data_IF_491892732018
#
_entry.id   IF_491892732018
#
_cell.length_a   1.000
_cell.length_b   1.000
_cell.length_c   1.000
_cell.angle_alpha   90.00
_cell.angle_beta   90.00
_cell.angle_gamma   90.00
#
_symmetry.space_group_name_H-M   'P 1'
#
loop_
_entity.id
_entity.type
_entity.pdbx_description
1 polymer ?
#
# COMPACT_ATOMS: atom_id res chain seq x y z
N UNK A 1 -6.69 20.64 30.55
CA UNK A 1 -5.12 20.74 31.27
C UNK A 1 -3.86 20.23 30.11
N UNK A 2 -2.76 20.70 30.09
CA UNK A 2 -1.65 20.69 29.37
C UNK A 2 -0.49 19.79 30.09
N UNK A 3 -0.31 18.37 29.60
CA UNK A 3 0.67 17.84 30.03
C UNK A 3 1.50 17.85 29.01
N UNK A 4 2.84 18.13 29.53
CA UNK A 4 4.38 18.10 28.62
C UNK A 4 5.06 16.74 29.74
N UNK A 5 5.09 16.06 29.11
CA UNK A 5 6.15 14.70 29.22
C UNK A 5 6.32 13.54 27.89
N UNK A 6 7.43 12.95 28.44
CA UNK A 6 7.20 11.99 27.33
C UNK A 6 6.16 10.34 27.27
N UNK A 7 5.83 10.56 25.68
CA UNK A 7 4.61 10.19 25.29
C UNK A 7 4.21 8.87 25.30
N UNK A 8 5.03 7.62 25.80
CA UNK A 8 5.39 6.66 26.29
C UNK A 8 4.80 6.46 27.75
N UNK A 9 5.80 7.19 28.30
CA UNK A 9 6.03 6.92 29.61
C UNK A 9 4.40 8.05 30.42
N UNK A 10 3.90 8.60 29.41
CA UNK A 10 2.75 9.21 29.99
C UNK A 10 1.51 8.38 29.70
N UNK A 11 1.57 7.66 28.65
CA UNK A 11 0.76 6.72 28.18
C UNK A 11 0.72 5.29 28.80
N UNK A 12 2.22 4.40 29.51
CA UNK A 12 2.35 3.75 30.51
C UNK A 12 1.34 4.04 31.63
N UNK A 13 1.72 5.48 32.02
CA UNK A 13 0.96 5.85 33.49
C UNK A 13 -0.35 5.86 33.46
N UNK A 14 -0.82 7.06 32.06
CA UNK A 14 -2.18 6.79 32.31
C UNK A 14 -3.16 5.54 32.18
N UNK A 15 -2.42 4.84 31.26
CA UNK A 15 -3.30 3.71 31.09
C UNK A 15 -3.17 2.38 32.35
N UNK A 16 -2.80 2.72 33.26
CA UNK A 16 -2.23 2.09 34.68
C UNK A 16 -3.59 3.17 35.42
N UNK A 17 -3.33 4.23 35.61
CA UNK A 17 -4.07 5.19 36.27
C UNK A 17 -5.78 4.95 35.80
N UNK A 18 -6.00 4.94 34.78
CA UNK A 18 -7.54 4.84 33.99
C UNK A 18 -8.29 3.01 34.56
N UNK A 19 -6.90 2.46 34.53
CA UNK A 19 -7.53 0.94 34.65
C UNK A 19 -7.87 0.83 36.23
N UNK A 20 -7.17 1.68 37.18
CA UNK A 20 -7.58 1.71 38.54
C UNK A 20 -8.27 2.60 38.97
N UNK A 21 -9.03 3.19 38.03
CA UNK A 21 -10.30 4.34 37.90
C UNK A 21 -11.21 3.35 37.45
N UNK A 22 -11.45 1.67 36.70
CA UNK A 22 -12.48 1.45 36.23
C UNK A 22 -12.79 2.03 34.97
N UNK A 23 -12.17 3.11 34.82
CA UNK A 23 -12.81 3.64 33.09
C UNK A 23 -12.91 3.03 32.05
N UNK A 24 -14.05 3.43 31.42
CA UNK A 24 -14.53 2.58 30.57
C UNK A 24 -14.56 3.85 29.21
N UNK A 25 -14.57 3.72 28.26
CA UNK A 25 -14.50 4.76 26.90
C UNK A 25 -16.23 5.23 26.72
N UNK A 26 -17.16 5.87 26.55
CA UNK A 26 -18.43 5.76 26.37
C UNK A 26 -18.48 5.16 24.37
N UNK A 27 -17.82 4.95 23.90
CA UNK A 27 -17.95 4.42 22.58
C UNK A 27 -18.67 3.08 22.58
N UNK A 28 -18.72 2.33 23.16
CA UNK A 28 -19.16 0.83 23.51
C UNK A 28 -18.98 0.29 22.64
N UNK A 29 -19.10 -0.36 21.33
CA UNK A 29 -19.36 -1.57 20.29
C UNK A 29 -18.55 -0.70 19.28
N UNK A 30 -18.71 0.44 19.13
CA UNK A 30 -18.66 1.52 18.13
C UNK A 30 -16.73 1.40 16.97
N UNK A 31 -16.01 1.00 17.91
CA UNK A 31 -14.34 0.67 17.73
C UNK A 31 -14.83 -0.69 17.17
N UNK A 32 -15.44 -1.48 17.21
CA UNK A 32 -15.49 -3.31 16.97
C UNK A 32 -16.38 -3.22 15.56
N UNK A 33 -17.30 -2.16 15.62
CA UNK A 33 -18.41 -2.14 14.35
C UNK A 33 -17.57 -1.58 13.24
N UNK A 34 -16.75 -0.45 13.17
CA UNK A 34 -16.20 0.25 12.77
C UNK A 34 -14.78 -1.00 12.30
N UNK A 35 -14.13 -1.82 12.87
CA UNK A 35 -12.87 -2.48 12.56
C UNK A 35 -13.79 -3.56 11.67
N UNK A 36 -15.43 -3.98 12.32
CA UNK A 36 -15.50 -5.17 10.84
C UNK A 36 -15.92 -4.18 9.24
N UNK A 37 -16.81 -3.65 9.93
CA UNK A 37 -17.18 -2.77 8.32
C UNK A 37 -15.93 -2.49 7.39
N UNK A 38 -14.91 -2.60 8.09
CA UNK A 38 -13.26 -1.98 7.34
C UNK A 38 -13.17 -3.29 7.28
N UNK A 39 -12.85 -4.68 7.41
CA UNK A 39 -12.58 -6.16 7.33
C UNK A 39 -13.56 -6.61 5.68
N UNK A 40 -14.53 -5.93 6.02
CA UNK A 40 -15.88 -6.79 5.12
C UNK A 40 -15.73 -5.42 3.81
N UNK A 41 -15.17 -4.35 4.06
CA UNK A 41 -14.83 -3.45 2.62
C UNK A 41 -13.43 -4.15 2.41
N UNK A 42 -12.60 -4.45 2.41
CA UNK A 42 -11.33 -4.84 2.44
C UNK A 42 -11.63 -6.46 1.62
N UNK A 43 -12.21 -6.85 2.06
CA UNK A 43 -12.77 -8.00 1.68
C UNK A 43 -13.21 -8.26 0.55
N UNK A 44 -14.21 -7.23 0.56
CA UNK A 44 -15.15 -7.06 -0.83
C UNK A 44 -13.94 -6.44 -2.11
N UNK A 45 -13.13 -5.00 -2.20
CA UNK A 45 -11.88 -4.80 -2.67
C UNK A 45 -11.03 -5.98 -3.03
N UNK A 46 -10.55 -7.02 -2.37
CA UNK A 46 -9.32 -7.97 -2.48
C UNK A 46 -10.10 -9.04 -3.58
N UNK A 47 -11.38 -9.60 -3.86
CA UNK A 47 -11.91 -10.49 -4.29
C UNK A 47 -12.58 -9.55 -5.50
N UNK A 48 -12.72 -8.11 -5.94
CA UNK A 48 -12.99 -7.80 -7.09
C UNK A 48 -12.61 -8.34 -8.00
N UNK A 49 -13.87 -8.20 -9.25
CA UNK A 49 -13.06 -8.87 -10.41
C UNK A 49 -13.95 -8.54 -11.08
N UNK A 50 -13.78 -8.56 -13.12
CA UNK A 50 -13.50 -7.86 -13.87
C UNK A 50 -15.27 -8.70 -14.42
N UNK A 51 -15.90 -8.14 -14.91
CA UNK A 51 -17.17 -8.53 -15.96
C UNK A 51 -17.77 -7.40 -16.78
N UNK A 52 -18.88 -8.47 -17.51
CA UNK A 52 -19.52 -7.25 -18.43
C UNK A 52 -20.61 -6.12 -17.95
N UNK A 53 -20.44 -5.85 -16.60
CA UNK A 53 -21.12 -5.71 -16.10
C UNK A 53 -20.70 -4.56 -14.45
N UNK A 54 -18.74 -4.73 -15.07
CA UNK A 54 -17.87 -4.44 -14.04
C UNK A 54 -18.50 -2.83 -13.72
N UNK A 55 -18.38 -2.62 -12.49
CA UNK A 55 -18.04 -0.79 -11.88
C UNK A 55 -17.00 -0.81 -11.42
N UNK A 56 -15.67 0.50 -11.82
CA UNK A 56 -14.86 0.44 -10.88
C UNK A 56 -15.05 1.23 -10.39
N UNK A 57 -14.16 1.04 -9.24
CA UNK A 57 -13.96 1.89 -8.04
C UNK A 57 -14.06 3.40 -7.82
N UNK A 58 -13.09 3.91 -8.99
CA UNK A 58 -13.43 5.20 -9.79
C UNK A 58 -13.95 5.38 -10.83
N UNK A 59 -15.46 6.23 -10.11
CA UNK A 59 -16.33 6.14 -11.54
C UNK A 59 -16.12 7.66 -12.46
N UNK A 60 -14.99 7.87 -13.17
CA UNK A 60 -14.66 9.18 -13.22
C UNK A 60 -15.57 9.17 -14.74
N UNK A 61 -14.95 9.98 -16.04
CA UNK A 61 -15.46 10.71 -17.50
C UNK A 61 -14.62 9.84 -18.36
N UNK A 62 -14.00 8.71 -17.68
CA UNK A 62 -13.10 8.08 -18.96
C UNK A 62 -14.00 7.46 -20.11
N UNK A 63 -13.86 7.15 -21.16
CA UNK A 63 -14.65 5.94 -22.03
C UNK A 63 -13.99 4.39 -21.86
N UNK A 64 -14.60 4.13 -20.83
CA UNK A 64 -13.94 2.41 -20.25
C UNK A 64 -14.33 1.40 -21.15
N UNK A 65 -15.61 1.34 -21.82
CA UNK A 65 -15.63 0.35 -23.03
C UNK A 65 -14.69 0.12 -23.64
N UNK A 66 -14.02 1.72 -24.34
CA UNK A 66 -12.98 1.71 -25.06
C UNK A 66 -11.14 1.41 -24.55
N UNK A 67 -11.25 1.68 -23.67
CA UNK A 67 -10.05 1.72 -22.65
C UNK A 67 -9.32 0.39 -22.11
N UNK A 68 -10.28 -0.27 -21.66
CA UNK A 68 -10.74 -1.91 -20.87
C UNK A 68 -10.58 -2.87 -22.40
N UNK A 69 -11.66 -2.36 -23.29
CA UNK A 69 -11.27 -3.36 -24.95
C UNK A 69 -9.91 -3.00 -25.01
N UNK A 70 -9.12 -1.76 -25.02
CA UNK A 70 -7.93 -1.53 -25.74
C UNK A 70 -7.06 -2.33 -24.97
N UNK A 71 -6.89 -2.09 -23.56
CA UNK A 71 -6.48 -3.01 -22.00
C UNK A 71 -6.74 -4.48 -22.48
N UNK A 72 -7.35 -4.99 -22.75
CA UNK A 72 -7.43 -6.33 -22.74
C UNK A 72 -6.98 -6.87 -23.94
N UNK A 73 -6.95 -6.36 -25.07
CA UNK A 73 -6.66 -6.45 -26.41
C UNK A 73 -5.02 -6.40 -26.57
N UNK A 74 -4.46 -5.50 -25.70
CA UNK A 74 -3.02 -5.31 -25.58
C UNK A 74 -2.40 -6.60 -24.36
N UNK A 75 -2.82 -6.57 -23.41
CA UNK A 75 -2.40 -6.81 -22.26
C UNK A 75 -2.49 -8.73 -21.73
N UNK A 76 -3.95 -8.79 -22.43
CA UNK A 76 -4.69 -10.28 -22.15
C UNK A 76 -5.07 -10.41 -20.30
N UNK A 77 -5.32 -9.29 -19.96
CA UNK A 77 -5.42 -9.18 -18.39
C UNK A 77 -6.60 -8.14 -18.51
N UNK A 78 -7.63 -8.74 -17.62
CA UNK A 78 -8.52 -7.43 -16.96
C UNK A 78 -8.45 -7.77 -15.47
N UNK A 79 -7.13 -7.95 -15.15
CA UNK A 79 -7.27 -8.04 -13.08
C UNK A 79 -7.31 -6.73 -13.09
N UNK A 80 -8.23 -6.41 -12.21
CA UNK A 80 -7.94 -4.90 -11.28
C UNK A 80 -7.02 -4.81 -10.42
N UNK A 81 -6.39 -3.47 -10.01
CA UNK A 81 -5.33 -3.19 -9.69
C UNK A 81 -5.23 -3.13 -8.29
N UNK A 82 -6.64 -3.22 -7.44
CA UNK A 82 -6.89 -3.39 -5.88
C UNK A 82 -6.87 -5.04 -5.81
N UNK A 83 -7.65 -6.05 -7.02
CA UNK A 83 -7.31 -7.19 -6.78
C UNK A 83 -5.79 -7.42 -6.58
N UNK A 84 -5.09 -6.88 -7.08
CA UNK A 84 -3.74 -7.23 -7.47
C UNK A 84 -2.95 -6.79 -6.20
N UNK A 85 -3.22 -5.44 -5.23
CA UNK A 85 -2.89 -5.29 -4.18
C UNK A 85 -3.49 -6.57 -3.16
N UNK A 86 -4.78 -6.91 -3.11
CA UNK A 86 -5.28 -7.88 -2.45
C UNK A 86 -4.01 -9.41 -2.39
N UNK A 87 -4.27 -10.21 -3.48
CA UNK A 87 -3.14 -10.85 -3.66
C UNK A 87 -1.45 -10.51 -3.59
N UNK A 88 -1.02 -9.67 -3.62
CA UNK A 88 -0.01 -9.20 -3.07
C UNK A 88 -0.32 -9.72 -1.50
N UNK A 89 -0.85 -8.85 -0.84
CA UNK A 89 -0.57 -8.76 0.64
C UNK A 89 -1.64 -9.89 0.90
N UNK A 90 -1.93 -10.71 0.14
CA UNK A 90 -2.01 -12.50 0.73
C UNK A 90 -0.69 -13.09 0.40
N UNK A 91 -0.02 -12.99 -0.52
CA UNK A 91 1.41 -14.12 -0.79
C UNK A 91 2.45 -13.49 -0.24
N UNK A 92 2.38 -11.94 0.09
CA UNK A 92 4.10 -11.41 0.32
C UNK A 92 3.94 -12.03 2.11
N UNK A 93 5.66 -12.35 1.89
CA UNK A 93 5.94 -12.42 3.85
C UNK A 93 5.87 -11.06 4.91
N UNK A 94 5.50 -11.65 6.13
CA UNK A 94 5.49 -10.59 6.81
C UNK A 94 5.93 -9.66 7.21
N UNK A 95 8.04 -9.93 6.58
CA UNK A 95 8.87 -8.95 6.96
C UNK A 95 9.38 -8.45 5.31
N UNK A 96 8.53 -8.59 4.33
CA UNK A 96 8.94 -8.01 2.97
C UNK A 96 8.08 -6.60 3.07
N UNK A 97 9.27 -5.45 2.36
CA UNK A 97 9.19 -3.85 2.08
C UNK A 97 8.15 -3.85 0.63
N UNK A 98 6.99 -3.18 0.65
CA UNK A 98 6.88 -2.51 -0.16
C UNK A 98 7.44 -0.88 -0.47
N UNK A 99 7.27 -0.75 -1.37
CA UNK A 99 7.75 0.64 -1.93
C UNK A 99 6.85 1.58 -2.84
N UNK A 100 6.54 2.57 -2.47
CA UNK A 100 5.72 3.13 -3.49
C UNK A 100 5.88 4.85 -3.73
N UNK A 101 5.77 5.59 -4.69
CA UNK A 101 5.41 7.16 -4.41
C UNK A 101 4.13 7.96 -5.22
N UNK A 102 3.94 7.64 -6.50
CA UNK A 102 2.99 8.44 -6.92
C UNK A 102 2.62 7.84 -7.95
N UNK A 103 1.18 8.59 -8.53
CA UNK A 103 -0.04 8.12 -9.30
C UNK A 103 -1.16 7.43 -8.59
N UNK A 104 -2.03 6.52 -8.58
CA UNK A 104 -2.86 6.32 -7.97
C UNK A 104 -2.98 5.07 -7.00
N UNK A 105 -1.62 4.77 -7.44
CA UNK A 105 -1.28 3.33 -6.16
C UNK A 105 -1.14 3.97 -4.71
N UNK A 106 -0.40 4.93 -4.22
CA UNK A 106 -0.43 5.70 -2.84
C UNK A 106 -1.97 5.87 -2.25
N UNK A 107 -3.01 5.96 -3.26
CA UNK A 107 -4.65 6.47 -3.12
C UNK A 107 -4.46 4.81 -2.62
N UNK A 108 -4.57 3.73 -3.22
CA UNK A 108 -5.11 2.48 -3.31
C UNK A 108 -4.61 1.93 -2.14
N UNK A 109 -3.37 1.79 -1.85
CA UNK A 109 -2.25 1.18 -0.72
C UNK A 109 -2.71 2.19 0.26
N UNK A 110 -3.05 3.19 0.45
CA UNK A 110 -3.66 3.67 1.88
C UNK A 110 -4.86 3.36 1.89
N UNK A 111 -5.77 2.92 0.76
CA UNK A 111 -6.86 2.12 1.24
C UNK A 111 -7.16 0.82 1.42
N UNK A 112 -5.97 -0.33 0.77
CA UNK A 112 -5.99 -1.22 0.91
C UNK A 112 -5.07 -2.33 1.49
N UNK A 113 -3.83 -1.51 1.42
CA UNK A 113 -2.91 -2.44 2.11
C UNK A 113 -2.81 -2.64 3.46
N UNK A 114 -2.26 -3.99 4.08
CA UNK A 114 -2.48 -4.08 5.41
C UNK A 114 -0.80 -4.06 5.59
N UNK A 115 -0.15 -3.66 6.01
CA UNK A 115 1.23 -3.85 6.96
C UNK A 115 1.25 -4.64 7.93
N UNK A 116 2.78 -5.80 7.16
CA UNK A 116 1.94 -6.62 8.21
C UNK A 116 3.51 -7.14 8.64
N UNK A 117 4.30 -6.06 9.44
CA UNK A 117 5.75 -5.44 10.30
C UNK A 117 6.11 -4.05 10.38
N UNK A 118 6.85 -4.39 11.03
CA UNK A 118 8.19 -3.02 11.39
C UNK A 118 8.78 -2.72 10.08
N UNK A 119 8.29 -1.39 9.69
CA UNK A 119 9.09 -1.03 7.97
C UNK A 119 9.31 -1.96 7.35
N UNK A 120 7.86 -2.58 6.93
CA UNK A 120 7.64 -2.75 5.79
C UNK A 120 6.73 -2.29 4.54
N UNK A 121 6.33 -0.63 4.97
CA UNK A 121 5.59 0.04 4.25
C UNK A 121 6.26 1.21 4.33
N UNK A 122 7.48 1.35 2.33
CA UNK A 122 7.50 2.78 2.38
C UNK A 122 7.18 3.27 1.21
N UNK A 123 6.48 4.34 1.69
CA UNK A 123 5.59 5.11 0.80
C UNK A 123 5.99 6.55 0.68
N UNK A 124 6.76 7.36 -0.47
CA UNK A 124 7.05 8.66 -0.44
C UNK A 124 5.24 9.48 -0.73
N UNK A 125 4.68 10.32 0.03
CA UNK A 125 3.55 10.64 -0.30
C UNK A 125 3.76 11.82 0.37
N UNK A 126 5.14 12.73 0.38
CA UNK A 126 4.96 13.94 0.76
C UNK A 126 4.88 15.10 -0.15
N UNK A 127 5.75 14.99 -1.45
CA UNK A 127 5.77 15.26 -2.89
C UNK A 127 5.36 14.74 -3.83
N UNK A 128 4.76 12.99 -3.82
CA UNK A 128 4.43 12.42 -4.72
C UNK A 128 5.58 12.24 -6.01
N UNK A 129 6.67 12.23 -5.44
CA UNK A 129 7.85 12.12 -6.64
C UNK A 129 7.92 11.48 -7.38
N UNK A 130 7.24 10.92 -8.59
CA UNK A 130 7.80 10.07 -9.27
C UNK A 130 9.04 10.16 -9.69
N UNK A 131 9.31 8.56 -10.19
CA UNK A 131 10.26 8.02 -10.09
C UNK A 131 11.17 7.65 -8.80
N UNK A 132 10.90 7.54 -7.82
CA UNK A 132 11.71 7.39 -6.44
C UNK A 132 11.34 6.19 -6.29
N UNK A 133 10.87 5.29 -6.61
CA UNK A 133 10.24 3.96 -6.25
C UNK A 133 11.51 2.89 -6.42
N UNK A 134 12.07 2.84 -7.87
CA UNK A 134 12.87 1.59 -8.06
C UNK A 134 14.74 2.23 -7.05
N UNK A 135 14.63 3.67 -7.53
CA UNK A 135 15.87 4.30 -6.51
C UNK A 135 15.77 3.91 -5.06
N UNK A 136 14.82 4.22 -4.31
CA UNK A 136 14.57 4.02 -2.63
C UNK A 136 14.43 2.65 -2.95
N UNK A 137 13.70 1.67 -3.73
CA UNK A 137 14.16 0.43 -3.41
C UNK A 137 15.40 -0.59 -3.75
N UNK A 138 16.16 0.01 -4.41
CA UNK A 138 17.82 0.09 -4.06
C UNK A 138 18.07 0.00 -2.60
N UNK A 139 17.87 1.56 -2.28
CA UNK A 139 18.35 2.11 -0.90
C UNK A 139 17.76 1.43 0.52
N UNK A 140 16.65 0.82 0.65
CA UNK A 140 15.78 -0.19 1.59
C UNK A 140 16.87 -1.95 1.46
N UNK A 141 17.09 -2.15 -0.30
CA UNK A 141 17.70 -3.43 -0.32
C UNK A 141 19.16 -3.17 0.27
N UNK A 142 19.99 -2.45 0.07
CA UNK A 142 20.78 -2.16 0.49
C UNK A 142 21.22 -1.82 2.15
N UNK A 143 19.99 -1.20 2.88
CA UNK A 143 19.91 -1.04 4.14
C UNK A 143 19.27 -1.99 5.15
N UNK A 144 18.50 -3.21 4.49
CA UNK A 144 18.14 -3.82 4.59
C UNK A 144 18.43 -5.61 3.87
N UNK A 145 19.58 -6.02 4.09
CA UNK A 145 19.72 -6.99 2.72
C UNK A 145 18.85 -8.06 2.88
N UNK A 146 18.68 -8.79 3.92
CA UNK A 146 18.02 -10.17 4.30
C UNK A 146 16.18 -9.72 3.88
N UNK A 147 16.26 -8.39 4.23
CA UNK A 147 14.47 -8.28 3.32
C UNK A 147 14.25 -7.72 1.80
N UNK A 148 12.85 -8.88 1.11
CA UNK A 148 12.67 -9.11 0.20
C UNK A 148 12.01 -7.83 -0.05
N UNK A 149 12.45 -6.98 -1.53
CA UNK A 149 11.99 -5.46 -1.28
C UNK A 149 11.07 -5.84 -3.24
N UNK A 150 9.62 -4.93 -2.65
CA UNK A 150 9.26 -4.76 -3.80
C UNK A 150 8.85 -3.20 -4.34
N UNK A 151 9.12 -2.80 -5.72
CA UNK A 151 8.83 -1.84 -6.03
C UNK A 151 7.38 -1.84 -6.90
N UNK A 152 6.32 -1.00 -6.35
CA UNK A 152 5.01 -0.68 -6.75
C UNK A 152 4.92 0.69 -7.73
N UNK A 153 5.21 0.59 -8.74
CA UNK A 153 5.20 1.68 -9.73
C UNK A 153 4.22 1.91 -10.45
N UNK A 154 3.69 3.07 -11.45
CA UNK A 154 3.47 3.21 -12.55
C UNK A 154 4.62 2.90 -13.60
N UNK A 155 3.70 3.25 -14.97
CA UNK A 155 4.67 3.68 -15.95
C UNK A 155 5.18 4.71 -16.00
N UNK A 156 4.20 5.54 -15.78
CA UNK A 156 4.91 7.13 -15.86
C UNK A 156 6.20 7.35 -14.72
N UNK A 157 6.31 6.46 -13.70
CA UNK A 157 7.27 6.88 -12.99
C UNK A 157 8.52 6.14 -13.47
N UNK A 158 8.57 5.13 -13.89
CA UNK A 158 9.03 3.92 -14.63
C UNK A 158 10.22 4.56 -15.35
N UNK A 159 9.36 5.56 -16.26
CA UNK A 159 10.02 6.04 -17.49
C UNK A 159 10.52 7.73 -17.42
N UNK A 160 9.96 7.90 -15.56
CA UNK A 160 10.87 9.41 -15.53
C UNK A 160 12.33 9.03 -14.88
N UNK A 161 12.05 7.71 -13.91
CA UNK A 161 13.56 7.12 -13.07
C UNK A 161 13.97 5.50 -13.03
N UNK A 162 14.25 5.54 -13.77
CA UNK A 162 14.53 3.89 -13.58
C UNK A 162 16.07 3.38 -13.48
N UNK A 163 16.95 4.36 -13.97
CA UNK A 163 18.66 4.11 -13.56
C UNK A 163 18.80 3.34 -12.42
N UNK A 164 18.88 2.87 -11.64
CA UNK A 164 19.43 2.41 -10.30
C UNK A 164 18.81 0.83 -10.60
N UNK A 165 17.71 0.61 -11.53
CA UNK A 165 17.86 -0.60 -11.46
C UNK A 165 19.39 -1.30 -12.46
N UNK A 166 19.91 -0.97 -13.04
CA UNK A 166 21.07 -1.08 -13.37
C UNK A 166 22.24 -1.53 -12.80
N UNK A 167 22.30 -0.75 -11.55
CA UNK A 167 22.95 -0.55 -10.55
C UNK A 167 22.73 -1.20 -9.48
N UNK A 168 21.60 -1.85 -9.58
CA UNK A 168 20.65 -3.02 -8.42
C UNK A 168 21.18 -4.33 -8.80
N UNK A 169 21.48 -4.67 -10.05
CA UNK A 169 22.04 -5.60 -11.04
C UNK A 169 23.81 -5.53 -10.93
N UNK A 170 24.43 -4.87 -10.79
CA UNK A 170 25.63 -4.00 -10.28
C UNK A 170 25.97 -4.85 -9.19
N UNK A 171 25.21 -4.32 -8.75
CA UNK A 171 25.79 -4.72 -6.99
C UNK A 171 25.07 -5.67 -6.65
N UNK A 172 24.56 -6.82 -7.20
CA UNK A 172 23.90 -8.23 -7.07
C UNK A 172 22.29 -8.11 -6.16
N UNK A 173 21.88 -6.64 -6.28
CA UNK A 173 21.03 -6.63 -5.04
C UNK A 173 19.49 -6.41 -5.47
N UNK A 174 18.83 -7.32 -5.96
CA UNK A 174 17.79 -7.96 -6.11
C UNK A 174 16.49 -7.47 -5.60
N UNK A 175 15.85 -6.51 -6.45
CA UNK A 175 14.47 -6.08 -6.40
C UNK A 175 13.58 -6.61 -7.60
N UNK A 176 12.07 -6.64 -6.62
CA UNK A 176 11.31 -7.11 -7.89
C UNK A 176 10.56 -5.67 -7.95
N UNK A 177 9.56 -5.50 -9.37
CA UNK A 177 9.16 -4.50 -9.79
C UNK A 177 7.66 -5.06 -10.53
N UNK A 178 6.28 -4.50 -9.61
CA UNK A 178 4.99 -4.39 -10.10
C UNK A 178 5.05 -3.23 -10.87
N UNK A 179 4.33 -3.02 -11.84
CA UNK A 179 4.30 -2.50 -12.94
C UNK A 179 2.20 -2.43 -12.38
N UNK A 180 1.77 -0.68 -12.54
CA UNK A 180 1.20 -0.77 -13.06
C UNK A 180 0.93 0.07 -14.30
N UNK A 181 0.00 0.01 -15.36
CA UNK A 181 -0.39 0.29 -16.27
C UNK A 181 -1.58 1.50 -16.00
N UNK A 182 -2.17 2.35 -16.01
CA UNK A 182 -2.95 3.88 -15.61
C UNK A 182 -3.35 3.87 -17.28
#
# INVERSE_FOLDING_TARGET
MQVVADAKKTLEKLTALLQSAHYQANWGDQISEAKQRFNEELQRIYHISYSDNFIPEVDDALDREKVYEEFIKLTKSHLPQSRVLGILNEVLDENSVIVGAAGSLPGDLQRAWQSKGEETYHLEYGYSCMGYEINAALGVKLAQPEKEVYALLGDGSYMMLHSELVTSIQEGKKLMLFYSII
#
